data_IF_971914646659
#
_entry.id   IF_971914646659
#
_cell.length_a   1.000
_cell.length_b   1.000
_cell.length_c   1.000
_cell.angle_alpha   90.00
_cell.angle_beta   90.00
_cell.angle_gamma   90.00
#
_symmetry.space_group_name_H-M   'P 1'
#
loop_
_entity.id
_entity.type
_entity.pdbx_description
1 polymer ?
#
# COMPACT_ATOMS: atom_id res chain seq x y z
N UNK A 1 -15.25 -0.66 -58.88
CA UNK A 1 -15.90 -1.36 -57.89
C UNK A 1 -15.84 -1.44 -56.60
N UNK A 2 -16.15 -0.72 -55.41
CA UNK A 2 -15.71 -0.41 -54.50
C UNK A 2 -16.83 -1.47 -53.15
N UNK A 3 -16.10 -2.02 -52.52
CA UNK A 3 -16.68 -3.05 -51.45
C UNK A 3 -16.22 -2.67 -50.60
N UNK A 4 -17.17 -1.68 -49.54
CA UNK A 4 -16.52 -1.43 -48.21
C UNK A 4 -17.30 -2.27 -47.66
N UNK A 5 -16.14 -2.72 -46.35
CA UNK A 5 -16.78 -3.90 -45.28
C UNK A 5 -16.65 -3.46 -44.49
N UNK A 6 -18.19 -2.41 -43.73
CA UNK A 6 -18.36 -1.58 -42.66
C UNK A 6 -18.61 -3.16 -41.76
N UNK A 7 -17.60 -3.63 -40.46
CA UNK A 7 -18.33 -4.01 -39.47
C UNK A 7 -18.22 -3.32 -38.31
N UNK A 8 -19.29 -2.98 -37.43
CA UNK A 8 -19.59 -2.44 -36.45
C UNK A 8 -19.03 -3.24 -35.49
N UNK A 9 -18.35 -2.31 -34.29
CA UNK A 9 -17.48 -2.21 -33.23
C UNK A 9 -19.13 -3.21 -32.15
N UNK A 10 -18.89 -4.33 -31.51
CA UNK A 10 -19.46 -5.44 -30.59
C UNK A 10 -18.75 -5.09 -29.53
N UNK A 11 -18.69 -3.61 -28.29
CA UNK A 11 -18.52 -3.23 -27.53
C UNK A 11 -19.39 -2.80 -26.69
N UNK A 12 -20.63 -1.92 -26.94
CA UNK A 12 -21.23 -1.34 -25.99
C UNK A 12 -22.45 -2.38 -25.33
N UNK A 13 -22.13 -3.35 -24.51
CA UNK A 13 -22.39 -3.82 -23.75
C UNK A 13 -22.07 -3.83 -22.54
N UNK A 14 -22.51 -2.74 -21.49
CA UNK A 14 -22.34 -2.57 -19.98
C UNK A 14 -22.60 -1.49 -19.49
N UNK A 15 -23.72 -0.75 -20.09
CA UNK A 15 -24.09 0.33 -19.17
C UNK A 15 -25.30 -0.54 -18.36
N UNK A 16 -25.14 -0.70 -17.15
CA UNK A 16 -26.54 -0.80 -16.18
C UNK A 16 -26.39 -1.45 -14.84
N UNK A 17 -25.71 -0.90 -13.84
CA UNK A 17 -26.36 -0.91 -12.66
C UNK A 17 -25.88 0.61 -12.28
N UNK A 18 -26.31 1.53 -12.03
CA UNK A 18 -25.85 2.63 -11.34
C UNK A 18 -27.48 2.45 -10.12
N UNK A 19 -27.14 1.77 -8.95
CA UNK A 19 -28.16 1.99 -7.62
C UNK A 19 -27.57 1.05 -6.49
N UNK A 20 -27.58 1.38 -5.76
CA UNK A 20 -27.83 0.45 -4.55
C UNK A 20 -26.31 -0.21 -3.58
N UNK A 21 -25.52 1.03 -3.51
CA UNK A 21 -24.82 0.55 -2.60
C UNK A 21 -23.82 2.23 -1.12
N UNK A 22 -25.27 2.76 -0.94
CA UNK A 22 -24.92 3.52 0.12
C UNK A 22 -25.00 3.00 1.45
N UNK A 23 -24.14 3.42 2.05
CA UNK A 23 -24.48 2.95 3.59
C UNK A 23 -23.25 1.41 4.07
N UNK A 24 -21.92 1.21 4.68
CA UNK A 24 -21.67 2.20 5.33
C UNK A 24 -20.22 2.35 4.65
N UNK A 25 -18.97 3.49 5.49
CA UNK A 25 -18.79 3.74 6.88
C UNK A 25 -18.46 5.29 6.73
N UNK A 26 -19.18 5.55 7.51
CA UNK A 26 -18.67 7.04 7.85
C UNK A 26 -17.44 7.15 7.89
N UNK A 27 -16.79 8.83 7.45
CA UNK A 27 -15.52 8.54 7.34
C UNK A 27 -14.88 9.52 8.74
N UNK A 28 -14.41 7.98 8.90
CA UNK A 28 -13.17 8.10 10.08
C UNK A 28 -12.77 9.28 10.74
N UNK A 29 -12.91 10.02 11.25
CA UNK A 29 -12.07 11.18 11.38
C UNK A 29 -11.12 10.21 12.65
N UNK A 30 -9.49 9.77 11.51
CA UNK A 30 -8.74 9.63 12.01
C UNK A 30 -8.25 10.47 12.92
N UNK A 31 -8.43 10.50 14.28
CA UNK A 31 -8.21 11.37 15.54
C UNK A 31 -6.58 10.96 15.25
N UNK A 32 -6.08 11.96 15.22
CA UNK A 32 -4.06 12.49 14.69
C UNK A 32 -3.49 11.17 15.35
N UNK A 33 -3.20 10.59 14.40
CA UNK A 33 -2.13 9.69 14.63
C UNK A 33 -1.04 10.69 15.38
N UNK A 34 -0.31 9.92 16.81
CA UNK A 34 0.28 10.38 17.47
C UNK A 34 1.61 11.16 16.71
N UNK A 35 1.77 12.70 16.63
CA UNK A 35 2.20 13.55 15.41
C UNK A 35 3.59 12.63 15.79
N UNK A 36 3.70 12.13 14.22
CA UNK A 36 4.95 11.10 14.03
C UNK A 36 6.12 12.28 14.04
N UNK A 37 7.26 11.58 14.57
CA UNK A 37 8.28 12.33 15.24
C UNK A 37 9.07 13.46 13.52
N UNK A 38 8.81 14.50 13.43
CA UNK A 38 9.43 15.82 12.32
C UNK A 38 10.95 15.59 12.36
N UNK A 39 11.41 15.22 13.57
CA UNK A 39 13.33 15.24 13.42
C UNK A 39 13.32 13.78 12.98
N UNK A 40 14.10 13.10 12.41
CA UNK A 40 15.04 11.95 11.79
C UNK A 40 16.11 11.16 13.32
N UNK A 41 16.14 12.44 14.20
CA UNK A 41 16.80 12.09 15.54
C UNK A 41 15.66 10.99 16.41
N UNK A 42 17.12 9.80 16.31
CA UNK A 42 16.26 8.81 17.25
C UNK A 42 15.97 7.85 16.16
N UNK A 43 15.77 7.87 14.97
CA UNK A 43 15.26 6.87 13.95
C UNK A 43 16.64 6.44 13.25
N UNK A 44 16.80 5.13 13.35
CA UNK A 44 18.04 4.46 12.67
C UNK A 44 17.60 3.49 11.94
N UNK A 45 17.97 3.01 10.62
CA UNK A 45 17.77 2.16 9.57
C UNK A 45 18.31 1.05 10.14
N UNK A 46 17.32 -0.12 10.06
CA UNK A 46 17.82 -1.26 10.75
C UNK A 46 18.26 -2.36 9.70
N UNK A 47 19.46 -2.72 9.26
CA UNK A 47 20.00 -3.71 8.04
C UNK A 47 20.09 -4.73 8.55
N UNK A 48 19.24 -5.91 8.35
CA UNK A 48 19.23 -7.36 8.86
C UNK A 48 20.14 -8.02 7.40
N UNK A 49 21.19 -8.78 8.41
CA UNK A 49 22.50 -9.58 6.84
C UNK A 49 21.06 -11.06 6.97
N UNK A 50 21.30 -11.25 5.75
CA UNK A 50 20.50 -12.29 5.13
C UNK A 50 20.55 -13.98 5.95
N UNK A 51 21.74 -14.52 7.12
CA UNK A 51 21.87 -14.91 7.94
C UNK A 51 20.79 -14.39 9.09
N UNK A 52 21.04 -13.54 9.52
CA UNK A 52 19.97 -13.00 10.81
C UNK A 52 19.05 -13.02 10.10
N UNK A 53 18.00 -12.48 9.05
CA UNK A 53 16.62 -12.63 8.53
C UNK A 53 16.71 -14.15 8.66
N UNK A 54 16.99 -15.29 8.10
CA UNK A 54 17.16 -16.68 8.19
C UNK A 54 16.63 -17.21 10.15
N UNK A 55 17.36 -16.47 11.03
CA UNK A 55 17.33 -16.86 12.29
C UNK A 55 16.22 -16.10 12.72
N UNK A 56 15.86 -15.18 12.34
CA UNK A 56 14.66 -14.30 13.21
C UNK A 56 13.59 -15.48 12.17
N UNK A 57 13.05 -15.28 10.81
CA UNK A 57 12.08 -16.17 10.85
C UNK A 57 11.98 -17.17 11.58
N UNK A 58 12.77 -17.92 12.03
CA UNK A 58 12.75 -19.08 12.17
C UNK A 58 12.34 -19.04 14.36
N UNK A 59 13.03 -18.07 14.76
CA UNK A 59 12.71 -17.49 16.36
C UNK A 59 11.36 -16.87 16.57
N UNK A 60 11.46 -15.83 15.67
CA UNK A 60 10.16 -14.86 15.60
C UNK A 60 10.09 -13.69 14.58
N UNK A 61 9.30 -14.92 13.67
CA UNK A 61 9.13 -14.07 12.51
C UNK A 61 8.57 -12.58 12.25
N UNK A 62 7.36 -12.47 13.34
CA UNK A 62 6.47 -11.26 13.51
C UNK A 62 7.87 -10.06 13.92
N UNK A 63 9.29 -10.10 14.66
CA UNK A 63 10.37 -9.30 14.29
C UNK A 63 11.03 -8.44 13.07
N UNK A 64 10.96 -9.32 11.72
CA UNK A 64 11.11 -8.97 10.90
C UNK A 64 10.25 -8.38 9.72
N UNK A 65 8.82 -8.52 10.48
CA UNK A 65 7.81 -7.82 10.10
C UNK A 65 8.40 -6.32 10.53
N UNK A 66 8.26 -6.32 11.64
CA UNK A 66 8.00 -5.44 12.36
C UNK A 66 9.10 -4.16 12.53
N UNK A 67 10.67 -5.05 12.05
CA UNK A 67 11.77 -4.23 11.46
C UNK A 67 11.59 -3.23 10.54
N UNK A 68 10.95 -4.42 9.03
CA UNK A 68 10.27 -3.77 7.92
C UNK A 68 9.70 -2.60 8.01
N UNK A 69 8.68 -2.48 8.88
CA UNK A 69 7.50 -1.27 9.12
C UNK A 69 8.38 -0.24 9.45
N UNK A 70 9.26 -0.36 10.62
CA UNK A 70 9.87 0.79 11.05
C UNK A 70 11.03 1.47 10.02
N UNK A 71 11.67 0.71 8.99
CA UNK A 71 12.57 0.85 8.17
C UNK A 71 11.51 1.39 7.04
N UNK A 72 10.11 0.99 6.93
CA UNK A 72 8.99 1.93 5.56
C UNK A 72 8.76 2.96 6.10
N UNK A 73 8.30 3.10 7.60
CA UNK A 73 7.82 4.31 8.35
C UNK A 73 8.81 5.90 8.10
N UNK A 74 10.36 4.85 8.64
CA UNK A 74 11.37 6.26 8.53
C UNK A 74 11.99 6.71 7.39
N UNK A 75 10.90 5.78 5.44
CA UNK A 75 11.71 6.49 5.05
C UNK A 75 10.26 7.01 4.12
N UNK A 76 9.12 7.09 4.92
CA UNK A 76 7.80 7.47 4.72
C UNK A 76 8.06 9.39 5.14
N UNK A 77 9.08 9.08 6.67
CA UNK A 77 9.11 10.28 7.26
C UNK A 77 10.58 11.19 6.37
N UNK A 78 10.90 10.29 5.40
CA UNK A 78 12.15 10.97 4.27
C UNK A 78 13.47 11.23 5.23
N UNK A 79 13.57 10.27 6.23
CA UNK A 79 14.95 9.93 7.14
C UNK A 79 16.20 8.99 6.71
N UNK A 80 15.72 8.65 5.67
CA UNK A 80 16.69 7.85 4.33
C UNK A 80 15.69 7.43 3.19
N UNK A 81 17.30 7.35 2.06
CA UNK A 81 16.92 7.22 0.33
C UNK A 81 16.71 5.93 0.48
#
# INVERSE_FOLDING_TARGET
MRYAAMAVPLAAVLSGCSAGATAWTEKMRIDMAPSMPTECGGWQKIELKQRTTLLLLRADPRLVTDIDSHNLKGRNLGCWQ
#
